data_IF_055688914805
#
_entry.id   IF_055688914805
#
_cell.length_a   1.000
_cell.length_b   1.000
_cell.length_c   1.000
_cell.angle_alpha   90.00
_cell.angle_beta   90.00
_cell.angle_gamma   90.00
#
_symmetry.space_group_name_H-M   'P 1'
#
loop_
_entity.id
_entity.type
_entity.pdbx_description
1 polymer ?
#
# COMPACT_ATOMS: atom_id res chain seq x y z
N UNK A 1 23.02 -8.81 -13.21
CA UNK A 1 22.21 -8.41 -14.17
C UNK A 1 23.10 -7.25 -15.46
N UNK A 2 22.59 -7.34 -16.34
CA UNK A 2 23.62 -6.29 -17.31
C UNK A 2 23.35 -5.36 -18.18
N UNK A 3 23.66 -4.22 -17.00
CA UNK A 3 22.93 -2.80 -17.73
C UNK A 3 24.34 -1.41 -18.11
N UNK A 4 24.20 -1.57 -19.41
CA UNK A 4 25.21 -0.78 -19.81
C UNK A 4 24.97 1.15 -19.40
N UNK A 5 26.05 1.61 -18.67
CA UNK A 5 25.70 3.42 -18.18
C UNK A 5 26.19 3.34 -18.94
N UNK A 6 26.01 5.07 -18.48
CA UNK A 6 26.74 6.47 -19.29
C UNK A 6 27.83 6.37 -18.83
N UNK A 7 29.01 7.12 -19.53
CA UNK A 7 30.08 7.49 -18.68
C UNK A 7 30.16 8.20 -17.24
N UNK A 8 29.28 9.16 -17.63
CA UNK A 8 28.82 10.13 -16.55
C UNK A 8 27.82 9.45 -15.56
N UNK A 9 27.46 8.21 -16.01
CA UNK A 9 26.83 7.94 -14.52
C UNK A 9 27.66 6.84 -13.82
N UNK A 10 28.63 6.03 -14.83
CA UNK A 10 29.83 4.95 -13.99
C UNK A 10 30.69 6.67 -13.38
N UNK A 11 30.82 7.48 -13.13
CA UNK A 11 32.07 8.35 -12.61
C UNK A 11 31.25 8.65 -11.82
N UNK A 12 29.84 9.24 -11.58
CA UNK A 12 29.25 9.23 -10.54
C UNK A 12 28.81 8.24 -9.28
N UNK A 13 28.70 6.97 -10.02
CA UNK A 13 28.51 6.30 -9.52
C UNK A 13 30.25 5.34 -8.58
N UNK A 14 30.52 5.79 -9.13
CA UNK A 14 32.45 5.30 -8.76
C UNK A 14 33.05 6.03 -7.93
N UNK A 15 32.70 7.35 -8.15
CA UNK A 15 32.96 8.28 -6.83
C UNK A 15 32.02 8.40 -5.97
N UNK A 16 31.03 7.79 -5.77
CA UNK A 16 30.08 7.20 -4.40
C UNK A 16 30.92 6.34 -3.73
N UNK A 17 30.67 5.26 -4.67
CA UNK A 17 31.58 3.86 -4.04
C UNK A 17 32.49 4.65 -3.13
N UNK A 18 33.86 5.16 -3.73
CA UNK A 18 34.73 5.78 -3.38
C UNK A 18 34.91 6.60 -1.78
N UNK A 19 33.92 7.33 -1.79
CA UNK A 19 33.60 7.93 -0.95
C UNK A 19 32.89 7.45 0.29
N UNK A 20 32.85 6.01 0.55
CA UNK A 20 32.48 5.04 1.33
C UNK A 20 31.17 4.46 1.60
N UNK A 21 30.49 5.77 1.01
CA UNK A 21 29.39 5.39 1.10
C UNK A 21 27.63 4.10 0.97
N UNK A 22 29.08 3.57 -0.01
CA UNK A 22 28.58 1.98 -0.17
C UNK A 22 29.44 1.29 -0.79
N UNK A 23 29.32 0.10 -0.62
CA UNK A 23 29.86 -1.17 -0.25
C UNK A 23 30.40 -1.82 -1.67
N UNK A 24 29.77 -1.60 -2.32
CA UNK A 24 29.90 -1.59 -4.20
C UNK A 24 29.37 -0.61 -4.99
N UNK A 25 29.77 -1.01 -6.29
CA UNK A 25 29.37 -0.04 -7.54
C UNK A 25 27.47 -0.74 -7.26
N UNK A 26 27.37 -2.11 -7.35
CA UNK A 26 26.30 -2.88 -7.46
C UNK A 26 24.91 -2.21 -6.26
N UNK A 27 25.64 -2.12 -4.97
CA UNK A 27 25.06 -1.77 -3.60
C UNK A 27 24.48 -0.58 -4.02
N UNK A 28 25.08 0.57 -4.47
CA UNK A 28 25.24 2.22 -5.22
C UNK A 28 23.93 2.28 -5.71
N UNK A 29 23.72 1.23 -7.05
CA UNK A 29 22.90 1.10 -8.15
C UNK A 29 21.49 0.46 -7.82
N UNK A 30 21.50 -0.72 -6.64
CA UNK A 30 20.57 -1.18 -5.83
C UNK A 30 20.10 -0.38 -4.75
N UNK A 31 20.77 0.47 -4.48
CA UNK A 31 20.10 1.87 -3.71
C UNK A 31 19.44 2.53 -4.53
N UNK A 32 20.25 3.13 -5.51
CA UNK A 32 19.07 4.17 -6.57
C UNK A 32 18.01 3.75 -7.10
N UNK A 33 17.99 2.37 -7.02
CA UNK A 33 16.20 1.68 -7.95
C UNK A 33 15.32 1.92 -7.03
N UNK A 34 16.14 1.35 -5.45
CA UNK A 34 14.90 1.50 -4.43
C UNK A 34 14.28 2.67 -4.09
N UNK A 35 15.45 3.61 -4.51
CA UNK A 35 15.00 5.32 -4.22
C UNK A 35 14.05 6.30 -5.06
N UNK A 36 14.45 5.43 -6.99
CA UNK A 36 13.95 5.34 -7.86
C UNK A 36 11.96 5.19 -7.59
N UNK A 37 12.53 3.89 -7.13
CA UNK A 37 10.66 3.21 -6.91
C UNK A 37 10.13 3.42 -6.02
N UNK A 38 10.19 4.14 -5.06
CA UNK A 38 9.90 4.69 -3.86
C UNK A 38 9.35 5.91 -4.40
N UNK A 39 10.21 6.81 -4.90
CA UNK A 39 9.56 7.94 -5.50
C UNK A 39 8.75 8.11 -6.62
N UNK A 40 9.04 6.83 -7.41
CA UNK A 40 7.48 6.11 -8.20
C UNK A 40 6.23 6.48 -8.01
N UNK A 41 6.42 5.50 -6.52
CA UNK A 41 4.76 5.02 -6.05
C UNK A 41 4.57 6.67 -5.39
N UNK A 42 5.24 7.40 -4.96
CA UNK A 42 5.18 8.31 -4.59
C UNK A 42 4.42 9.53 -5.37
N UNK A 43 5.02 9.66 -6.53
CA UNK A 43 4.57 10.74 -7.45
C UNK A 43 2.82 10.39 -8.17
N UNK A 44 3.07 8.41 -8.54
CA UNK A 44 1.99 7.70 -8.54
C UNK A 44 1.29 7.00 -7.74
N UNK A 45 0.60 7.54 -6.89
CA UNK A 45 -0.16 6.91 -5.36
C UNK A 45 -0.78 5.86 -6.56
N UNK A 46 -1.52 6.06 -7.54
CA UNK A 46 -2.35 5.52 -8.58
C UNK A 46 -1.64 3.89 -8.94
N UNK A 47 -0.31 3.93 -9.32
CA UNK A 47 0.44 2.78 -9.64
C UNK A 47 1.13 2.12 -8.34
N UNK A 48 0.79 2.13 -7.43
CA UNK A 48 1.15 2.01 -6.45
C UNK A 48 0.22 0.33 -5.81
N UNK A 49 1.12 -0.73 -6.01
CA UNK A 49 0.81 -1.99 -5.68
C UNK A 49 -0.90 -2.15 -4.73
N UNK A 50 -0.46 -1.72 -3.68
CA UNK A 50 -1.27 -1.69 -2.25
C UNK A 50 -2.36 -0.96 -2.40
N UNK A 51 -2.30 0.02 -3.21
CA UNK A 51 -3.29 1.14 -3.58
C UNK A 51 -4.08 0.52 -4.38
N UNK A 52 -3.94 -0.35 -5.83
CA UNK A 52 -4.49 -0.93 -6.80
C UNK A 52 -5.03 -1.92 -5.90
N UNK A 53 -4.43 -2.46 -5.69
CA UNK A 53 -5.35 -3.71 -4.49
C UNK A 53 -6.37 -3.22 -3.50
N UNK A 54 -6.06 -2.11 -2.58
CA UNK A 54 -7.40 -1.23 -1.61
C UNK A 54 -8.57 -0.88 -2.93
N UNK A 55 -8.39 -0.17 -4.26
CA UNK A 55 -9.04 0.08 -4.89
C UNK A 55 -10.16 -1.05 -5.46
N UNK A 56 -9.25 -2.19 -5.68
CA UNK A 56 -10.16 -3.50 -6.31
C UNK A 56 -11.02 -3.92 -4.82
N UNK A 57 -10.28 -4.15 -3.78
CA UNK A 57 -11.27 -4.41 -2.72
C UNK A 57 -12.43 -3.47 -2.51
N UNK A 58 -12.40 -2.13 -2.76
CA UNK A 58 -13.59 -1.24 -2.01
C UNK A 58 -14.21 -1.48 -3.50
N UNK A 59 -14.34 -1.53 -4.23
CA UNK A 59 -15.21 -1.74 -5.59
C UNK A 59 -15.58 -3.28 -5.33
N UNK A 60 -15.51 -4.48 -5.33
CA UNK A 60 -15.91 -5.54 -4.42
C UNK A 60 -16.99 -5.09 -3.48
N UNK A 61 -16.83 -4.69 -2.28
CA UNK A 61 -17.47 -4.36 -1.45
C UNK A 61 -18.44 -3.22 -1.57
N UNK A 62 -18.22 -2.40 -2.65
CA UNK A 62 -19.72 -1.26 -3.16
C UNK A 62 -20.42 -2.40 -3.84
N UNK A 63 -20.20 -2.86 -4.99
CA UNK A 63 -20.97 -4.15 -5.64
C UNK A 63 -21.73 -4.56 -4.71
N UNK A 64 -21.14 -5.62 -3.88
CA UNK A 64 -21.45 -6.18 -2.92
C UNK A 64 -22.88 -5.32 -2.38
N UNK A 65 -22.31 -3.96 -1.82
CA UNK A 65 -23.71 -3.55 -1.16
C UNK A 65 -24.76 -2.97 -1.50
N UNK A 66 -24.54 -2.54 -3.44
CA UNK A 66 -25.81 -1.96 -4.58
C UNK A 66 -26.57 -3.47 -4.07
N UNK A 67 -26.14 -4.72 -4.72
CA UNK A 67 -26.21 -6.03 -4.73
C UNK A 67 -27.47 -6.30 -3.37
N UNK A 68 -26.58 -6.09 -2.45
CA UNK A 68 -27.71 -6.25 -1.43
C UNK A 68 -28.60 -4.98 -0.78
N UNK A 69 -28.56 -3.72 -1.26
CA UNK A 69 -29.49 -3.31 -1.37
C UNK A 69 -30.69 -3.21 -2.49
N UNK A 70 -30.09 -3.88 -3.35
CA UNK A 70 -30.91 -3.85 -4.25
C UNK A 70 -31.98 -5.39 -3.80
N UNK A 71 -31.76 -5.92 -3.15
CA UNK A 71 -32.34 -6.73 -2.55
C UNK A 71 -33.32 -6.39 -1.61
N UNK A 72 -33.28 -5.46 -0.93
CA UNK A 72 -33.45 -5.10 0.33
C UNK A 72 -33.15 -5.40 1.74
N UNK A 73 -31.52 -5.76 1.63
CA UNK A 73 -30.54 -6.05 2.44
C UNK A 73 -30.77 -4.91 3.21
N UNK A 74 -30.99 -3.95 3.11
CA UNK A 74 -30.53 -2.54 4.12
C UNK A 74 -31.19 -2.80 5.73
N UNK A 75 -30.88 -2.17 6.49
CA UNK A 75 -30.40 -2.30 7.73
C UNK A 75 -30.75 -0.95 8.59
N UNK A 76 -32.05 -0.69 9.06
CA UNK A 76 -32.29 0.77 9.85
C UNK A 76 -30.97 1.26 10.66
N UNK A 77 -30.54 2.49 10.65
CA UNK A 77 -29.61 3.12 11.68
C UNK A 77 -29.57 2.95 13.21
N UNK A 78 -31.00 2.57 13.28
CA UNK A 78 -30.77 2.76 15.02
C UNK A 78 -30.80 1.15 15.33
N UNK A 79 -31.45 0.38 14.42
CA UNK A 79 -31.40 -0.69 14.97
C UNK A 79 -29.61 -1.64 14.95
N UNK A 80 -29.18 -0.62 13.72
CA UNK A 80 -28.07 -1.27 13.74
C UNK A 80 -27.00 -0.61 14.95
N UNK A 81 -27.10 0.17 15.91
CA UNK A 81 -26.43 0.78 16.89
C UNK A 81 -27.30 0.19 17.84
N UNK A 82 -28.30 0.01 18.03
CA UNK A 82 -28.77 -0.74 19.21
C UNK A 82 -27.79 -2.18 19.15
N UNK A 83 -28.37 -3.22 17.95
CA UNK A 83 -27.62 -4.60 18.18
C UNK A 83 -25.95 -4.21 18.22
N UNK A 84 -25.00 -3.47 17.73
CA UNK A 84 -24.01 -2.88 18.52
C UNK A 84 -23.64 -2.40 19.77
N UNK A 85 -24.59 -1.84 20.48
CA UNK A 85 -24.41 -1.78 21.87
C UNK A 85 -24.48 -2.95 22.76
N UNK A 86 -25.34 -3.95 21.83
CA UNK A 86 -25.89 -5.48 22.65
C UNK A 86 -25.22 -6.00 22.60
N UNK A 87 -23.66 -6.31 21.23
CA UNK A 87 -22.70 -6.64 21.43
C UNK A 87 -21.82 -6.31 22.51
N UNK A 88 -21.60 -5.36 22.28
CA UNK A 88 -20.10 -4.56 23.04
C UNK A 88 -20.67 -4.78 25.04
N UNK A 89 -21.79 -5.06 25.44
CA UNK A 89 -21.96 -5.11 26.61
C UNK A 89 -22.15 -6.56 26.80
N UNK A 90 -22.59 -7.73 25.86
CA UNK A 90 -22.26 -8.76 25.83
C UNK A 90 -20.64 -9.01 26.10
N UNK A 91 -19.95 -8.57 25.38
CA UNK A 91 -18.72 -8.73 25.40
C UNK A 91 -17.14 -8.80 26.77
N UNK A 92 -18.19 -7.33 27.27
CA UNK A 92 -18.45 -6.81 28.12
C UNK A 92 -18.39 -7.79 29.60
N UNK A 93 -19.61 -8.44 29.58
CA UNK A 93 -20.23 -9.04 30.91
C UNK A 93 -19.48 -10.61 30.43
N UNK A 94 -18.70 -11.35 29.87
CA UNK A 94 -17.97 -12.59 29.18
C UNK A 94 -16.64 -11.89 30.19
N UNK A 95 -16.30 -11.05 29.86
CA UNK A 95 -14.46 -10.95 30.37
C UNK A 95 -14.47 -10.12 31.66
N UNK A 96 -15.50 -9.91 32.41
CA UNK A 96 -15.88 -10.28 33.54
C UNK A 96 -15.78 -11.44 34.83
#
# INVERSE_FOLDING_TARGET
MQITLSTQQSKILEQLSQQGGYGSLEDAIDTALVLLADEIAQQHPDANPDYLAWIEQTRLKIDEGILAAEKGEVLDKDDVLTRLRQKVNAAKATSA
#
